data_IF_544847233827
#
_entry.id   IF_544847233827
#
_cell.length_a   1.000
_cell.length_b   1.000
_cell.length_c   1.000
_cell.angle_alpha   90.00
_cell.angle_beta   90.00
_cell.angle_gamma   90.00
#
_symmetry.space_group_name_H-M   'P 1'
#
loop_
_entity.id
_entity.type
_entity.pdbx_description
1 polymer ?
#
# COMPACT_ATOMS: atom_id res chain seq x y z
N UNK A 1 -7.81 -25.28 -17.76
CA UNK A 1 -7.80 -23.59 -17.20
C UNK A 1 -6.64 -23.83 -16.38
N UNK A 2 -5.33 -23.13 -16.17
CA UNK A 2 -4.70 -23.29 -15.12
C UNK A 2 -4.98 -22.92 -13.78
N UNK A 3 -4.30 -23.27 -12.60
CA UNK A 3 -5.42 -22.70 -11.62
C UNK A 3 -5.18 -21.05 -10.97
N UNK A 4 -4.39 -20.51 -12.12
CA UNK A 4 -4.51 -19.12 -11.55
C UNK A 4 -5.00 -18.53 -12.03
N UNK A 5 -5.76 -18.70 -12.91
CA UNK A 5 -6.91 -17.85 -14.10
C UNK A 5 -8.34 -19.09 -14.12
N UNK A 6 -8.39 -20.05 -13.35
CA UNK A 6 -10.18 -20.40 -13.43
C UNK A 6 -10.80 -20.03 -13.02
N UNK A 7 -12.25 -20.09 -13.15
CA UNK A 7 -13.37 -19.13 -12.72
C UNK A 7 -13.51 -19.57 -11.23
N UNK A 8 -13.05 -20.44 -10.41
CA UNK A 8 -13.33 -21.02 -9.31
C UNK A 8 -12.21 -20.93 -8.14
N UNK A 9 -12.76 -19.86 -6.91
CA UNK A 9 -11.79 -18.84 -6.17
C UNK A 9 -10.95 -20.17 -5.20
N UNK A 10 -11.20 -21.41 -5.58
CA UNK A 10 -10.97 -22.80 -4.86
C UNK A 10 -9.31 -23.16 -5.56
N UNK A 11 -9.34 -22.75 -6.65
CA UNK A 11 -8.49 -23.03 -7.32
C UNK A 11 -6.80 -21.92 -7.37
N UNK A 12 -7.56 -20.67 -7.26
CA UNK A 12 -6.74 -19.49 -6.59
C UNK A 12 -6.14 -19.99 -5.40
N UNK A 13 -6.59 -20.46 -4.20
CA UNK A 13 -6.07 -20.66 -3.27
C UNK A 13 -5.22 -21.68 -2.96
N UNK A 14 -5.08 -23.12 -4.00
CA UNK A 14 -4.35 -23.95 -4.36
C UNK A 14 -3.10 -23.78 -5.21
N UNK A 15 -3.55 -22.60 -6.15
CA UNK A 15 -2.53 -22.13 -6.46
C UNK A 15 -1.58 -21.61 -5.66
N UNK A 16 -1.98 -19.91 -4.85
CA UNK A 16 -1.11 -19.38 -3.92
C UNK A 16 -0.68 -20.93 -2.82
N UNK A 17 -1.29 -21.89 -1.95
CA UNK A 17 -0.38 -22.69 -1.32
C UNK A 17 0.28 -23.36 -2.06
N UNK A 18 0.59 -23.64 -3.76
CA UNK A 18 1.73 -24.21 -4.06
C UNK A 18 2.44 -22.79 -4.31
N UNK A 19 2.79 -21.94 -4.72
CA UNK A 19 3.26 -20.74 -4.96
C UNK A 19 4.03 -20.47 -3.22
N UNK A 20 3.38 -20.42 -1.91
CA UNK A 20 4.00 -20.73 -0.95
C UNK A 20 5.13 -21.43 -0.64
N UNK A 21 4.51 -23.13 -0.77
CA UNK A 21 5.57 -24.10 -0.69
C UNK A 21 7.03 -24.09 -1.84
N UNK A 22 6.82 -23.43 -3.09
CA UNK A 22 7.54 -22.31 -3.85
C UNK A 22 8.78 -21.45 -3.06
N UNK A 23 7.98 -20.53 -2.58
CA UNK A 23 8.88 -19.92 -1.88
C UNK A 23 9.60 -20.36 -0.98
N UNK A 24 9.55 -21.61 -0.44
CA UNK A 24 10.27 -21.99 0.93
C UNK A 24 11.69 -22.98 0.19
N UNK A 25 10.85 -23.45 -1.47
CA UNK A 25 12.40 -24.53 -2.10
C UNK A 25 13.20 -24.24 -3.30
N UNK A 26 12.45 -22.92 -3.55
CA UNK A 26 13.03 -21.96 -4.75
C UNK A 26 12.09 -20.54 -4.44
N UNK A 27 12.86 -19.68 -3.71
CA UNK A 27 11.95 -18.00 -3.76
C UNK A 27 12.74 -17.30 -4.75
N UNK A 28 13.94 -17.62 -5.58
CA UNK A 28 14.05 -16.37 -6.62
C UNK A 28 13.38 -17.26 -7.13
N UNK A 29 12.24 -17.83 -7.79
CA UNK A 29 11.23 -18.07 -9.16
C UNK A 29 10.80 -17.25 -8.52
N UNK A 30 10.13 -16.35 -7.46
CA UNK A 30 9.09 -15.80 -6.88
C UNK A 30 9.63 -14.17 -7.56
N UNK A 31 10.74 -13.91 -6.89
CA UNK A 31 11.43 -12.87 -6.83
C UNK A 31 11.39 -12.83 -8.23
N UNK A 32 11.95 -13.25 -9.29
CA UNK A 32 12.26 -13.22 -10.61
C UNK A 32 10.87 -12.71 -11.56
N UNK A 33 9.43 -13.38 -11.02
CA UNK A 33 8.45 -13.23 -11.42
C UNK A 33 7.55 -12.08 -10.63
N UNK A 34 7.93 -11.84 -9.80
CA UNK A 34 7.05 -11.00 -8.60
C UNK A 34 6.41 -9.77 -9.18
N UNK A 35 6.30 -9.44 -10.45
CA UNK A 35 6.01 -8.09 -11.18
C UNK A 35 4.51 -9.08 -11.57
N UNK A 36 4.55 -10.53 -12.43
CA UNK A 36 3.68 -11.22 -12.75
C UNK A 36 2.76 -11.21 -11.82
N UNK A 37 3.15 -11.64 -10.40
CA UNK A 37 2.80 -12.21 -9.52
C UNK A 37 1.66 -11.12 -8.43
N UNK A 38 2.11 -9.93 -8.35
CA UNK A 38 1.78 -8.74 -7.69
C UNK A 38 0.81 -8.40 -8.58
N UNK A 39 0.93 -8.43 -10.35
CA UNK A 39 -0.33 -8.26 -11.09
C UNK A 39 -1.50 -9.28 -10.97
N UNK A 40 -0.88 -10.78 -10.90
CA UNK A 40 -2.23 -11.58 -10.20
C UNK A 40 -2.82 -11.04 -9.36
N UNK A 41 -2.21 -10.52 -8.29
CA UNK A 41 -2.93 -10.42 -7.01
C UNK A 41 -3.83 -9.22 -7.10
N UNK A 42 -3.57 -8.10 -7.82
CA UNK A 42 -4.62 -6.99 -8.69
C UNK A 42 -5.70 -7.49 -8.60
N UNK A 43 -5.66 -8.55 -10.28
CA UNK A 43 -6.98 -9.37 -10.40
C UNK A 43 -7.72 -9.60 -9.55
N UNK A 44 -6.96 -10.44 -8.36
CA UNK A 44 -7.70 -10.79 -7.44
C UNK A 44 -8.42 -9.50 -6.21
N UNK A 45 -8.00 -8.52 -6.10
CA UNK A 45 -8.42 -7.34 -5.45
C UNK A 45 -10.06 -6.81 -5.30
N UNK A 46 -10.05 -7.06 -6.81
CA UNK A 46 -11.54 -6.50 -7.51
C UNK A 46 -12.69 -7.43 -7.47
N UNK A 47 -12.51 -8.95 -6.44
CA UNK A 47 -13.57 -10.01 -6.11
C UNK A 47 -14.17 -9.52 -4.96
N UNK A 48 -14.82 -10.07 -4.40
CA UNK A 48 -15.86 -10.22 -3.16
C UNK A 48 -15.21 -10.85 -1.93
N UNK A 49 -14.77 -11.80 -2.01
CA UNK A 49 -14.64 -12.67 -1.22
C UNK A 49 -13.40 -12.44 -0.24
N UNK A 50 -13.78 -12.05 0.96
CA UNK A 50 -13.10 -11.45 2.06
C UNK A 50 -12.17 -12.83 2.50
N UNK A 51 -12.33 -14.31 2.60
CA UNK A 51 -11.77 -14.94 2.88
C UNK A 51 -10.41 -15.52 1.55
N UNK A 52 -10.63 -15.12 0.65
CA UNK A 52 -9.39 -15.18 -0.64
C UNK A 52 -8.94 -13.82 -0.67
N UNK A 53 -9.40 -12.67 -0.70
CA UNK A 53 -8.53 -11.35 -0.08
C UNK A 53 -7.59 -11.76 1.10
N UNK A 54 -8.00 -11.71 1.90
CA UNK A 54 -6.69 -12.27 3.28
C UNK A 54 -5.49 -12.79 2.45
N UNK A 55 -5.53 -13.95 2.14
CA UNK A 55 -5.19 -14.96 1.40
C UNK A 55 -3.86 -14.75 0.16
N UNK A 56 -4.64 -13.56 -0.42
CA UNK A 56 -4.36 -12.73 -1.37
C UNK A 56 -3.15 -11.87 -1.34
N UNK A 57 -3.80 -10.94 -0.29
CA UNK A 57 -2.99 -9.95 0.73
C UNK A 57 -1.76 -10.67 1.38
N UNK A 58 -1.75 -11.85 2.01
CA UNK A 58 -0.75 -12.43 2.75
C UNK A 58 0.32 -12.59 1.86
N UNK A 59 -0.18 -13.45 0.74
CA UNK A 59 0.49 -13.68 -0.55
C UNK A 59 1.13 -12.49 -1.40
N UNK A 60 0.90 -11.43 -1.70
CA UNK A 60 1.40 -10.62 -2.27
C UNK A 60 2.74 -9.67 -1.04
N UNK A 61 2.32 -9.87 -0.01
CA UNK A 61 3.24 -9.77 1.36
C UNK A 61 4.46 -10.42 1.17
N UNK A 62 4.24 -12.05 1.54
CA UNK A 62 5.54 -13.04 0.81
C UNK A 62 6.27 -12.57 -0.28
N UNK A 63 5.64 -12.62 -1.19
CA UNK A 63 6.60 -11.95 -2.62
C UNK A 63 6.95 -10.73 -2.40
N UNK A 64 6.79 -9.59 -1.73
CA UNK A 64 7.39 -8.39 -1.45
C UNK A 64 8.37 -8.23 -0.25
N UNK A 65 8.25 -9.31 0.84
CA UNK A 65 9.27 -9.78 1.77
C UNK A 65 10.60 -10.77 0.79
N UNK A 66 10.18 -11.40 0.07
CA UNK A 66 11.10 -11.79 -0.83
C UNK A 66 12.00 -11.10 -1.36
N UNK A 67 11.20 -10.38 -2.24
CA UNK A 67 11.73 -8.95 -2.88
C UNK A 67 12.75 -8.08 -2.47
N UNK A 68 12.48 -7.83 -1.40
CA UNK A 68 13.46 -7.19 -0.41
C UNK A 68 14.15 -7.77 0.00
N UNK A 69 14.25 -8.62 0.86
CA UNK A 69 15.24 -9.77 1.13
C UNK A 69 16.60 -10.10 -0.15
N UNK A 70 16.18 -10.20 -1.15
CA UNK A 70 17.21 -10.05 -2.36
C UNK A 70 17.75 -8.79 -2.91
N UNK A 71 17.28 -7.94 -2.11
CA UNK A 71 17.98 -6.44 -2.50
C UNK A 71 17.07 -6.60 -4.02
N UNK A 72 15.97 -6.92 -4.12
CA UNK A 72 15.35 -6.73 -5.87
C UNK A 72 15.06 -5.37 -5.60
N UNK A 73 15.29 -4.62 -6.65
CA UNK A 73 14.81 -3.05 -7.30
C UNK A 73 13.30 -3.07 -7.78
N UNK A 74 12.52 -2.62 -7.36
CA UNK A 74 11.24 -2.59 -7.88
C UNK A 74 10.90 -0.85 -8.50
N UNK A 75 10.95 -1.60 -9.88
CA UNK A 75 10.56 -0.33 -10.93
C UNK A 75 9.75 0.58 -10.49
N UNK A 76 9.39 1.50 -11.32
CA UNK A 76 8.06 2.41 -11.10
C UNK A 76 6.76 1.90 -12.17
N UNK A 77 7.24 1.60 -13.02
CA UNK A 77 6.31 0.41 -13.76
C UNK A 77 5.78 -0.45 -12.90
N UNK A 78 6.33 -1.16 -12.34
CA UNK A 78 5.78 -2.38 -11.02
C UNK A 78 4.79 -2.05 -10.03
N UNK A 79 5.43 -0.86 -9.95
CA UNK A 79 4.88 -0.14 -8.39
C UNK A 79 3.23 0.41 -8.79
N UNK A 80 3.52 1.22 -10.05
CA UNK A 80 2.23 1.32 -10.85
C UNK A 80 1.39 0.45 -11.41
N UNK A 81 1.68 -0.50 -11.49
CA UNK A 81 0.52 -1.92 -11.52
C UNK A 81 0.12 -2.72 -10.70
N UNK A 82 0.78 -1.79 -9.57
CA UNK A 82 0.24 -2.57 -8.14
C UNK A 82 -0.42 -1.90 -7.06
N UNK A 83 0.61 -0.94 -6.80
CA UNK A 83 0.01 0.20 -5.52
C UNK A 83 -1.39 0.61 -5.65
N UNK A 84 -1.74 0.59 -7.42
CA UNK A 84 -3.11 1.83 -6.76
C UNK A 84 -3.81 0.55 -6.75
N UNK A 85 -4.33 -0.27 -7.37
CA UNK A 85 -4.98 -1.62 -6.94
C UNK A 85 -5.02 -1.80 -5.84
N UNK A 86 -3.59 -1.88 -4.85
CA UNK A 86 -3.54 -2.19 -3.39
C UNK A 86 -4.23 -1.17 -2.75
N UNK A 87 -4.12 0.32 -2.80
CA UNK A 87 -4.80 1.22 -2.21
C UNK A 87 -6.45 1.14 -1.87
N UNK A 88 -7.24 0.80 -2.83
CA UNK A 88 -8.58 0.04 -2.56
C UNK A 88 -8.61 -0.46 -1.89
N UNK A 89 -7.49 -1.26 -1.56
CA UNK A 89 -8.51 -2.24 -0.15
C UNK A 89 -7.71 -1.56 0.84
N UNK A 90 -7.20 -0.49 0.85
CA UNK A 90 -6.76 0.00 2.55
C UNK A 90 -8.20 0.91 3.45
N UNK A 91 -9.16 1.09 2.67
CA UNK A 91 -10.45 1.40 3.00
C UNK A 91 -11.35 0.24 3.42
N UNK A 92 -10.93 -1.33 3.72
CA UNK A 92 -11.65 -2.19 3.86
C UNK A 92 -12.34 -2.10 5.40
N UNK A 93 -13.75 -2.85 5.07
CA UNK A 93 -14.38 -2.66 6.76
C UNK A 93 -13.78 -3.26 7.92
N UNK A 94 -13.33 -4.34 7.70
CA UNK A 94 -12.50 -4.73 8.40
C UNK A 94 -11.03 -4.63 9.16
N UNK A 95 -10.39 -4.35 10.45
CA UNK A 95 -9.23 -3.89 10.78
C UNK A 95 -8.25 -4.63 10.05
N UNK A 96 -8.34 -5.88 10.58
CA UNK A 96 -7.14 -7.12 10.07
C UNK A 96 -6.94 -6.90 8.64
N UNK A 97 -7.97 -6.37 7.37
CA UNK A 97 -7.42 -6.08 6.71
C UNK A 97 -7.00 -5.39 6.04
N UNK A 98 -7.51 -3.85 6.66
CA UNK A 98 -6.39 -2.67 6.77
C UNK A 98 -5.05 -3.19 7.09
N UNK A 99 -4.63 -3.69 8.25
CA UNK A 99 -3.75 -3.86 8.80
C UNK A 99 -2.77 -4.64 7.74
N UNK A 100 -3.68 -5.79 7.45
CA UNK A 100 -2.33 -6.88 6.05
C UNK A 100 -1.95 -5.69 4.69
N UNK A 101 -2.83 -4.93 4.65
CA UNK A 101 -2.39 -3.58 3.56
C UNK A 101 -1.84 -3.02 3.63
N UNK A 102 -1.81 -1.94 5.12
CA UNK A 102 -0.93 -1.62 5.74
C UNK A 102 0.66 -2.13 5.63
N UNK A 103 0.88 -3.20 6.44
CA UNK A 103 2.06 -4.19 6.39
C UNK A 103 3.03 -4.12 4.76
N UNK A 104 2.03 -4.67 4.10
CA UNK A 104 1.75 -4.37 2.20
C UNK A 104 3.00 -3.04 1.99
N UNK A 105 1.99 -2.24 2.42
CA UNK A 105 2.45 -0.53 2.32
C UNK A 105 3.71 -0.72 2.53
N UNK A 106 4.24 -0.51 4.08
CA UNK A 106 5.35 -0.85 4.43
C UNK A 106 6.54 -1.60 4.04
N UNK A 107 6.43 -2.86 3.26
CA UNK A 107 7.52 -3.73 3.10
C UNK A 107 7.61 -2.92 1.21
N UNK A 108 6.80 -2.38 0.58
CA UNK A 108 6.93 -1.46 -0.63
C UNK A 108 7.72 0.12 -0.26
N UNK A 109 7.68 0.53 1.08
CA UNK A 109 8.49 1.81 1.35
C UNK A 109 9.87 1.20 1.61
N UNK A 110 9.73 0.59 1.69
CA UNK A 110 11.39 -0.23 2.62
C UNK A 110 12.27 -0.70 1.48
N UNK A 111 11.52 -1.23 0.19
CA UNK A 111 12.17 -1.57 -1.47
C UNK A 111 12.07 0.15 -1.95
N UNK A 112 11.29 0.87 -2.51
CA UNK A 112 11.37 2.20 -3.18
C UNK A 112 11.63 3.36 -2.74
N UNK A 113 11.48 3.59 -1.34
CA UNK A 113 11.15 4.59 -0.13
C UNK A 113 10.07 5.61 -0.31
N UNK A 114 9.73 6.70 0.90
CA UNK A 114 8.41 7.18 0.84
C UNK A 114 8.47 8.46 0.03
N UNK A 115 9.35 9.13 -0.70
CA UNK A 115 9.37 9.71 -2.12
C UNK A 115 8.56 9.25 -3.40
N UNK A 116 8.87 7.85 -3.93
CA UNK A 116 8.64 7.31 -4.79
C UNK A 116 7.13 6.83 -4.24
N UNK A 117 6.31 6.34 -2.88
CA UNK A 117 5.45 5.90 -2.87
C UNK A 117 4.17 7.17 -2.82
N UNK A 118 4.46 8.52 -2.42
CA UNK A 118 4.04 9.57 -2.43
C UNK A 118 2.91 10.14 -3.35
N UNK A 119 3.36 10.02 -4.14
CA UNK A 119 2.79 10.72 -5.47
C UNK A 119 0.91 10.22 -5.55
N UNK A 120 1.52 8.16 -5.26
CA UNK A 120 0.15 7.49 -5.59
C UNK A 120 -0.36 7.17 -4.30
N UNK A 121 -0.57 7.90 -2.85
CA UNK A 121 -0.99 8.08 -1.80
C UNK A 121 -1.49 9.30 -1.83
N UNK A 122 -0.95 10.67 -2.73
CA UNK A 122 -1.46 11.66 -2.66
C UNK A 122 -3.01 11.50 -2.99
N UNK A 123 -2.90 10.55 -4.42
CA UNK A 123 -3.69 10.45 -5.02
C UNK A 123 -4.55 9.61 -5.18
N UNK A 124 -4.64 8.76 -3.72
CA UNK A 124 -5.38 8.23 -2.92
C UNK A 124 -6.48 8.98 -2.09
N UNK A 125 -5.95 10.30 -1.70
CA UNK A 125 -6.65 11.23 -0.99
C UNK A 125 -8.01 11.47 -1.70
N UNK A 126 -8.03 11.38 -3.57
CA UNK A 126 -9.14 11.76 -3.69
C UNK A 126 -10.48 11.22 -3.66
N UNK A 127 -10.21 9.98 -3.41
CA UNK A 127 -11.42 8.55 -2.85
C UNK A 127 -12.52 9.43 -2.34
N UNK A 128 -13.51 8.77 -2.92
CA UNK A 128 -14.97 8.80 -1.58
C UNK A 128 -14.91 8.16 -0.43
N UNK A 129 -13.87 7.17 -0.94
CA UNK A 129 -13.91 6.14 0.84
C UNK A 129 -13.12 7.21 1.92
N UNK A 130 -13.71 7.09 2.99
CA UNK A 130 -13.35 7.63 4.24
C UNK A 130 -12.23 7.07 4.97
N UNK A 131 -12.18 5.88 4.74
CA UNK A 131 -11.69 4.89 5.46
C UNK A 131 -9.95 5.14 4.68
N UNK A 132 -10.20 4.88 3.35
CA UNK A 132 -9.01 5.04 2.60
C UNK A 132 -8.33 6.19 2.16
N UNK A 133 -9.06 7.25 2.85
CA UNK A 133 -8.52 8.66 3.09
C UNK A 133 -7.46 8.83 4.32
N UNK A 134 -8.30 8.47 5.24
CA UNK A 134 -7.69 8.51 6.79
C UNK A 134 -6.83 7.35 6.78
N UNK A 135 -6.39 6.25 6.32
CA UNK A 135 -5.42 5.19 6.32
C UNK A 135 -4.46 5.79 5.60
N UNK A 136 -4.77 6.24 4.34
CA UNK A 136 -3.24 7.20 3.65
C UNK A 136 -3.19 8.36 4.37
N UNK A 137 -3.87 8.92 5.29
CA UNK A 137 -3.45 9.64 6.17
C UNK A 137 -2.13 9.69 7.28
N UNK A 138 -2.46 8.46 7.62
CA UNK A 138 -1.93 7.68 8.60
C UNK A 138 -0.59 7.55 7.99
N UNK A 139 -0.22 7.29 6.77
CA UNK A 139 1.08 6.95 6.01
C UNK A 139 1.77 8.02 5.70
N UNK A 140 1.19 9.08 5.48
CA UNK A 140 1.94 10.10 5.03
C UNK A 140 1.96 10.60 6.12
N UNK A 141 1.71 10.55 7.41
CA UNK A 141 2.19 11.16 8.86
C UNK A 141 3.12 10.24 9.06
N UNK A 142 3.16 9.14 8.86
CA UNK A 142 4.19 8.35 8.70
C UNK A 142 6.02 8.54 8.21
N UNK A 143 5.65 9.04 7.08
CA UNK A 143 6.60 8.94 5.97
C UNK A 143 7.15 10.45 6.61
N UNK A 144 6.34 11.55 7.15
CA UNK A 144 6.83 13.08 7.53
C UNK A 144 8.27 12.29 8.72
N UNK A 145 7.40 11.84 9.70
CA UNK A 145 7.99 11.31 10.84
C UNK A 145 9.49 10.55 10.91
N UNK A 146 9.60 9.88 9.60
CA UNK A 146 10.66 8.75 9.45
C UNK A 146 11.82 9.22 8.41
N UNK A 147 11.04 10.17 7.19
CA UNK A 147 11.93 10.58 6.07
C UNK A 147 11.92 12.19 6.28
N UNK A 148 11.26 12.85 6.85
CA UNK A 148 11.67 13.96 7.42
C UNK A 148 10.73 14.93 6.46
N UNK A 149 9.66 16.03 6.67
CA UNK A 149 8.83 17.07 5.15
C UNK A 149 10.06 17.39 4.38
N UNK A 150 11.12 18.06 4.48
CA UNK A 150 12.22 18.50 3.60
C UNK A 150 12.06 17.39 1.80
N UNK A 151 12.05 16.62 2.27
CA UNK A 151 12.44 16.00 0.79
C UNK A 151 10.90 16.34 0.58
N UNK A 152 9.65 15.75 1.08
CA UNK A 152 8.28 16.04 0.33
C UNK A 152 7.68 16.84 0.12
N UNK A 153 8.41 17.94 0.97
CA UNK A 153 7.25 19.41 0.46
C UNK A 153 7.54 19.55 -1.06
N UNK A 154 8.05 18.38 -2.02
CA UNK A 154 8.34 19.54 -3.32
C UNK A 154 6.82 18.53 -3.93
N UNK A 155 6.65 17.76 -3.41
CA UNK A 155 5.37 16.48 -4.12
C UNK A 155 3.85 17.34 -3.29
N UNK A 156 4.11 18.53 -2.57
CA UNK A 156 2.89 19.16 -2.41
C UNK A 156 1.81 18.28 -0.98
N UNK A 157 2.67 17.66 -0.71
CA UNK A 157 2.21 16.67 1.27
C UNK A 157 1.72 17.82 1.79
N UNK A 158 2.19 18.07 2.23
CA UNK A 158 1.38 19.81 3.26
C UNK A 158 0.52 20.25 2.87
N UNK A 159 0.08 20.48 2.00
CA UNK A 159 -1.21 20.82 1.17
C UNK A 159 -1.99 19.82 1.01
N UNK A 160 -1.66 19.03 0.34
CA UNK A 160 -2.47 17.77 0.23
C UNK A 160 -3.18 17.29 2.10
N UNK A 161 -2.61 17.35 2.61
CA UNK A 161 -2.97 16.84 4.02
C UNK A 161 -3.69 18.29 4.41
N UNK A 162 -3.38 19.21 4.55
CA UNK A 162 -4.29 20.45 5.07
C UNK A 162 -5.87 20.39 3.89
N UNK A 163 -6.00 20.48 3.03
CA UNK A 163 -7.61 20.19 2.44
C UNK A 163 -8.21 19.01 3.14
N UNK A 164 -7.60 18.10 3.65
CA UNK A 164 -8.66 16.91 4.54
C UNK A 164 -8.64 17.33 5.97
N UNK A 165 -8.13 18.41 6.41
CA UNK A 165 -8.72 18.97 7.55
C UNK A 165 -10.29 19.16 7.72
N UNK A 166 -10.82 19.99 6.44
CA UNK A 166 -12.61 20.07 6.40
C UNK A 166 -12.80 19.14 5.80
N UNK A 167 -12.54 17.50 6.11
CA UNK A 167 -13.05 16.31 5.59
C UNK A 167 -13.91 16.58 6.25
N UNK A 168 -15.39 15.82 6.24
CA UNK A 168 -16.87 15.63 6.94
C UNK A 168 -16.37 14.19 7.59
N UNK A 169 -15.40 12.87 7.63
CA UNK A 169 -15.40 12.17 8.66
C UNK A 169 -14.54 12.47 9.26
N UNK A 170 -14.96 12.51 10.88
CA UNK A 170 -14.04 12.54 12.09
C UNK A 170 -12.80 11.78 11.93
N UNK A 171 -12.63 10.85 11.40
CA UNK A 171 -10.83 9.72 11.34
C UNK A 171 -10.56 10.54 10.30
N UNK A 172 -11.18 10.98 9.21
CA UNK A 172 -9.86 11.93 8.41
C UNK A 172 -9.44 12.77 8.52
N UNK A 173 -10.48 13.93 9.28
CA UNK A 173 -9.92 15.31 10.11
C UNK A 173 -8.78 14.76 10.95
N UNK A 174 -8.70 13.85 12.29
CA UNK A 174 -8.22 13.70 12.85
C UNK A 174 -6.46 13.33 12.40
N UNK A 175 -6.76 12.37 11.49
CA UNK A 175 -5.45 11.97 10.63
C UNK A 175 -5.06 13.29 10.25
N UNK A 176 -5.48 13.85 9.19
CA UNK A 176 -5.22 14.98 8.82
C UNK A 176 -4.80 16.26 9.90
N UNK A 177 -4.94 16.66 10.86
CA UNK A 177 -4.68 17.29 12.05
C UNK A 177 -2.86 16.76 12.38
N UNK A 178 -3.21 15.32 12.94
CA UNK A 178 -1.77 14.34 13.30
C UNK A 178 -0.76 14.70 12.02
N UNK A 179 -1.05 14.81 10.86
CA UNK A 179 -0.35 15.22 9.15
C UNK A 179 0.47 16.21 9.34
N UNK A 180 -0.18 16.86 9.94
CA UNK A 180 0.11 18.51 10.00
C UNK A 180 0.64 19.01 11.29
N UNK A 181 0.47 18.22 12.47
CA UNK A 181 1.49 18.34 13.19
C UNK A 181 2.51 17.53 13.50
N UNK A 182 3.01 16.59 12.51
CA UNK A 182 3.80 16.14 12.30
C UNK A 182 4.61 16.98 11.42
N UNK A 183 4.03 17.34 10.34
CA UNK A 183 4.36 18.55 9.34
C UNK A 183 5.55 19.46 10.58
N UNK A 184 4.41 20.29 11.54
CA UNK A 184 4.88 21.19 11.99
C UNK A 184 6.04 20.70 12.50
N UNK A 185 6.13 19.56 13.42
CA UNK A 185 7.35 19.23 14.40
C UNK A 185 8.67 19.30 13.40
N UNK A 186 8.98 19.27 12.32
CA UNK A 186 9.70 18.89 11.34
C UNK A 186 10.14 20.30 11.08
N UNK A 187 9.42 21.70 10.48
CA UNK A 187 9.92 22.90 9.98
C UNK A 187 9.57 24.26 11.17
N UNK A 188 9.06 23.65 11.89
CA UNK A 188 8.47 24.72 12.98
C UNK A 188 7.92 25.62 12.29
N UNK A 189 7.63 27.10 12.98
CA UNK A 189 6.61 27.98 12.51
C UNK A 189 7.26 28.95 10.84
N UNK A 190 7.43 28.40 9.95
CA UNK A 190 7.86 28.46 8.73
C UNK A 190 6.54 27.80 7.87
N UNK A 191 5.71 28.81 7.87
CA UNK A 191 5.03 29.04 7.23
C UNK A 191 3.76 27.37 6.24
N UNK A 192 3.42 27.12 7.15
CA UNK A 192 2.63 25.76 6.75
C UNK A 192 1.06 26.91 5.89
N UNK A 193 1.96 27.44 4.90
CA UNK A 193 0.77 28.26 3.79
C UNK A 193 0.28 27.93 2.58
#
# INVERSE_FOLDING_TARGET
MGMLFHKDFKQHLKAIELLNKTAETCPEALVKNSDLLLKWCTLRFYETNPAVLIKVLEFAKQVLVLVRSFDEPMSTEEMYAFVPHLLLKSGEQKENMRNAVREIIDEITDICGPFKMCPTLLEALKTKNARQRAECLQVLELYIERAGLTQLKSLGIHKAIAACVSDRDNNVRSAAINGLVACYREEGDQRIV
#
